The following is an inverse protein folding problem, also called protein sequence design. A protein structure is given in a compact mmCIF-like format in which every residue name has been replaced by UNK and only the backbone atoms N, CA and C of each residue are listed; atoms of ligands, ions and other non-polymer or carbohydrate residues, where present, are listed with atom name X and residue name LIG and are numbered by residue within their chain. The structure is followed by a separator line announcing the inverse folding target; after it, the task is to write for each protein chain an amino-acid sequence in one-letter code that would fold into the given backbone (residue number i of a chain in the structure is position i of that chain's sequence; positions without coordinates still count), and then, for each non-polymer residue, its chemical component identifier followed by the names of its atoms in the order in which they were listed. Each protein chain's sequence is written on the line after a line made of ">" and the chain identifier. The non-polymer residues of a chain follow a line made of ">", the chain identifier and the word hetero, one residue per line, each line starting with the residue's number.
data_IF_273769265888
#
_entry.id   IF_273769265888
#
_cell.length_a   1.000
_cell.length_b   1.000
_cell.length_c   1.000
_cell.angle_alpha   90.00
_cell.angle_beta   90.00
_cell.angle_gamma   90.00
#
_symmetry.space_group_name_H-M   'P 1'
#
loop_
_entity.id
_entity.type
_entity.pdbx_description
1 polymer ?
#
# COMPACT_ATOMS: atom_id res chain seq x y z
N UNK A 1 13.11 1.24 15.37
CA UNK A 1 12.37 1.32 13.99
C UNK A 1 11.01 2.08 14.61
N UNK A 2 10.83 3.44 14.10
CA UNK A 2 9.65 4.50 14.49
C UNK A 2 9.16 4.06 13.09
N UNK A 3 8.00 4.26 13.17
CA UNK A 3 7.00 4.78 12.00
C UNK A 3 6.10 5.95 12.34
N UNK A 4 6.10 7.00 11.25
CA UNK A 4 5.54 8.46 11.40
C UNK A 4 4.94 8.96 10.16
N UNK A 5 3.82 9.96 10.67
CA UNK A 5 3.47 9.97 9.03
C UNK A 5 4.28 11.10 8.56
N UNK A 6 4.23 11.36 6.92
CA UNK A 6 4.84 11.78 6.50
C UNK A 6 4.87 12.91 5.90
N UNK A 7 5.60 14.04 5.41
CA UNK A 7 5.66 15.17 5.33
C UNK A 7 6.02 15.42 4.24
N UNK A 8 5.70 16.45 3.06
CA UNK A 8 5.90 17.06 2.08
C UNK A 8 7.90 16.88 1.80
N UNK A 9 8.54 17.00 2.74
CA UNK A 9 9.93 16.71 3.08
C UNK A 9 10.15 15.79 3.00
N UNK A 10 9.67 14.43 2.67
CA UNK A 10 10.27 12.81 2.68
C UNK A 10 9.59 12.69 1.54
N UNK A 11 8.54 13.54 0.96
CA UNK A 11 8.71 12.72 -0.81
C UNK A 11 9.60 12.74 -1.69
N UNK A 12 10.94 13.01 -1.55
CA UNK A 12 11.74 13.48 -2.06
C UNK A 12 12.89 11.79 -2.09
N UNK A 13 13.03 11.57 -0.72
CA UNK A 13 13.55 10.28 -0.33
C UNK A 13 12.19 9.35 -0.55
N UNK A 14 11.60 9.64 -0.26
CA UNK A 14 10.09 8.41 -0.45
C UNK A 14 10.27 7.53 -2.26
N UNK A 15 10.21 8.80 -3.16
CA UNK A 15 10.35 8.21 -4.37
C UNK A 15 11.31 7.50 -5.00
N UNK A 16 12.49 7.86 -4.40
CA UNK A 16 13.98 7.24 -4.51
C UNK A 16 13.69 5.58 -3.79
N UNK A 17 13.39 5.67 -2.84
CA UNK A 17 13.15 4.34 -1.99
C UNK A 17 12.04 3.75 -2.63
N UNK A 18 10.75 4.15 -2.88
CA UNK A 18 9.93 3.68 -4.26
C UNK A 18 10.47 2.90 -5.44
N UNK A 19 11.04 3.50 -6.08
CA UNK A 19 11.91 3.59 -7.31
C UNK A 19 12.94 2.26 -7.04
N UNK A 20 13.70 2.06 -5.88
CA UNK A 20 14.41 1.21 -5.57
C UNK A 20 13.75 0.07 -4.63
N UNK A 21 12.62 0.04 -4.43
CA UNK A 21 11.57 -0.97 -3.79
C UNK A 21 10.79 -1.64 -5.40
N UNK A 22 10.42 -1.31 -6.09
CA UNK A 22 10.11 -1.21 -7.31
C UNK A 22 11.23 -2.66 -8.45
N UNK A 23 12.35 -2.10 -8.36
CA UNK A 23 13.16 -3.07 -8.46
C UNK A 23 13.18 -4.49 -8.29
N UNK A 24 12.93 -4.89 -7.27
CA UNK A 24 12.64 -6.34 -6.85
C UNK A 24 11.00 -6.99 -7.36
N UNK A 25 10.25 -6.50 -8.07
CA UNK A 25 8.86 -6.91 -8.54
C UNK A 25 9.20 -8.12 -9.03
N UNK A 26 8.92 -9.09 -8.55
CA UNK A 26 8.66 -10.28 -9.08
C UNK A 26 9.81 -10.75 -9.83
N UNK A 27 11.22 -10.38 -9.53
CA UNK A 27 12.87 -10.84 -9.28
C UNK A 27 13.26 -11.50 -8.54
N UNK A 28 14.25 -11.87 -8.60
CA UNK A 28 15.33 -12.98 -8.11
C UNK A 28 14.70 -13.89 -6.93
N UNK A 29 13.39 -14.39 -7.62
CA UNK A 29 12.50 -15.24 -6.14
C UNK A 29 11.57 -14.33 -5.46
N UNK A 30 11.38 -12.77 -5.36
CA UNK A 30 10.69 -12.15 -5.10
C UNK A 30 9.00 -12.40 -5.47
N UNK A 31 8.29 -12.44 -4.78
CA UNK A 31 7.00 -12.41 -5.33
C UNK A 31 6.18 -11.05 -6.45
N UNK A 32 6.12 -11.48 -7.32
CA UNK A 32 5.15 -10.04 -8.46
C UNK A 32 4.16 -9.47 -6.95
N UNK A 33 4.53 -7.92 -6.76
CA UNK A 33 3.14 -7.52 -5.76
C UNK A 33 2.67 -5.95 -6.67
N UNK A 34 3.40 -5.36 -7.45
CA UNK A 34 2.89 -4.26 -8.07
C UNK A 34 2.54 -5.40 -9.55
N UNK A 35 1.12 -4.59 -10.62
CA UNK A 35 0.82 -5.06 -11.39
C UNK A 35 2.13 -4.44 -12.71
N UNK A 36 2.98 -4.53 -12.68
CA UNK A 36 3.89 -4.24 -13.73
C UNK A 36 4.55 -5.13 -14.07
N UNK A 37 5.66 -4.80 -15.33
CA UNK A 37 6.14 -5.32 -15.91
C UNK A 37 7.69 -5.69 -15.60
N UNK A 38 8.07 -7.05 -15.27
CA UNK A 38 9.37 -6.94 -14.43
C UNK A 38 10.25 -6.18 -14.82
N UNK A 39 10.67 -5.64 -16.29
CA UNK A 39 11.68 -5.20 -16.98
C UNK A 39 11.60 -3.61 -16.70
N UNK A 40 9.92 -3.14 -16.48
CA UNK A 40 9.45 -1.85 -16.75
C UNK A 40 8.90 -1.64 -15.00
N UNK A 41 9.59 -2.00 -13.99
CA UNK A 41 8.81 -1.75 -12.70
C UNK A 41 9.36 -0.29 -12.43
N UNK A 42 8.87 1.27 -12.60
CA UNK A 42 8.96 2.06 -11.78
C UNK A 42 8.09 2.79 -11.25
N UNK A 43 8.03 3.58 -10.61
CA UNK A 43 6.92 4.36 -10.47
C UNK A 43 6.52 5.12 -11.09
N UNK A 44 5.25 5.26 -11.52
CA UNK A 44 4.25 5.98 -12.25
C UNK A 44 4.54 7.33 -11.83
N UNK A 45 4.57 8.54 -13.01
CA UNK A 45 3.94 9.95 -12.84
C UNK A 45 3.27 10.29 -12.16
N UNK A 46 1.75 9.48 -12.67
CA UNK A 46 0.67 9.85 -12.16
C UNK A 46 0.60 9.79 -10.66
N UNK A 47 1.15 8.17 -9.94
CA UNK A 47 1.25 8.24 -9.31
C UNK A 47 2.40 9.23 -8.04
N UNK A 48 3.37 9.49 -8.37
CA UNK A 48 4.25 10.84 -7.64
C UNK A 48 3.08 11.68 -7.75
N UNK A 49 2.50 11.87 -8.94
CA UNK A 49 1.90 13.78 -8.80
C UNK A 49 0.61 13.08 -7.71
N UNK A 50 -0.05 12.47 -7.12
CA UNK A 50 -1.12 11.91 -6.43
C UNK A 50 -0.64 11.85 -4.93
N UNK A 51 0.64 11.44 -4.97
CA UNK A 51 1.11 11.74 -3.68
C UNK A 51 1.33 13.10 -3.44
N UNK A 52 1.89 13.60 -3.93
CA UNK A 52 2.38 15.06 -3.84
C UNK A 52 1.31 15.96 -3.66
N UNK A 53 -0.40 15.96 -4.15
CA UNK A 53 -1.03 16.62 -4.28
C UNK A 53 -2.17 15.84 -3.00
N UNK A 54 -2.24 14.60 -2.97
CA UNK A 54 -3.20 14.01 -1.94
C UNK A 54 -2.96 14.10 -0.25
N UNK A 55 -1.47 14.42 0.07
CA UNK A 55 -1.46 14.88 1.13
C UNK A 55 -2.08 16.37 2.02
N UNK A 56 -2.32 17.31 1.34
CA UNK A 56 -2.80 18.35 1.60
C UNK A 56 -4.20 18.08 1.76
N UNK A 57 -4.86 17.36 0.82
CA UNK A 57 -6.49 17.13 0.69
C UNK A 57 -7.16 16.68 2.07
N UNK A 58 -7.74 17.41 2.12
CA UNK A 58 -8.81 16.95 3.37
C UNK A 58 -9.53 15.72 3.19
N UNK A 59 -9.77 14.82 4.49
CA UNK A 59 -10.09 13.06 4.15
C UNK A 59 -11.50 13.29 3.88
N UNK A 60 -11.91 12.44 2.84
CA UNK A 60 -13.07 12.58 2.14
C UNK A 60 -13.29 13.73 1.00
N UNK A 61 -12.51 14.06 0.82
CA UNK A 61 -12.52 14.85 -0.49
C UNK A 61 -11.88 14.10 -1.56
N UNK A 62 -11.96 14.12 -3.05
CA UNK A 62 -11.35 13.48 -3.86
C UNK A 62 -9.94 13.95 -4.19
N UNK A 63 -9.27 12.48 -3.81
CA UNK A 63 -7.60 12.88 -4.40
C UNK A 63 -6.95 12.61 -2.96
N UNK A 64 -7.70 12.41 -1.70
CA UNK A 64 -6.75 12.73 -0.30
C UNK A 64 -6.28 11.89 -0.32
N UNK A 65 -4.84 11.65 0.11
CA UNK A 65 -3.76 10.44 0.82
C UNK A 65 -3.40 10.84 2.34
N UNK A 66 -2.84 9.74 2.73
CA UNK A 66 -2.21 10.14 4.17
C UNK A 66 -1.54 8.47 3.87
N UNK A 67 0.16 9.14 4.38
CA UNK A 67 1.10 8.59 4.27
C UNK A 67 1.95 8.57 5.67
N UNK A 68 2.56 6.96 5.70
CA UNK A 68 3.48 6.71 7.05
C UNK A 68 4.76 6.02 6.56
N UNK A 69 5.88 6.46 6.97
CA UNK A 69 7.24 5.60 6.92
C UNK A 69 7.49 5.13 8.07
N UNK A 70 8.17 4.17 7.58
CA UNK A 70 8.86 3.29 8.48
C UNK A 70 10.42 3.62 8.31
N UNK A 71 11.35 4.35 9.51
CA UNK A 71 12.60 4.56 9.45
C UNK A 71 13.16 3.89 10.53
N UNK A 72 14.19 3.31 10.15
CA UNK A 72 15.57 2.50 10.55
C UNK A 72 16.32 3.61 11.97
N UNK A 73 17.46 3.28 12.50
CA UNK A 73 17.74 4.01 13.28
C UNK A 73 18.82 5.33 12.79
N UNK A 74 18.81 5.17 11.50
CA UNK A 74 19.68 5.86 10.59
C UNK A 74 18.68 6.96 9.68
N UNK A 75 17.65 6.43 9.83
CA UNK A 75 16.71 7.38 9.26
C UNK A 75 16.47 7.13 7.69
N UNK A 76 16.99 5.68 7.30
CA UNK A 76 16.38 4.96 6.20
C UNK A 76 15.15 4.67 5.71
N UNK A 77 14.53 4.45 4.98
CA UNK A 77 13.29 4.20 5.02
C UNK A 77 13.12 2.33 4.66
N UNK A 78 12.71 2.06 5.66
CA UNK A 78 12.89 0.52 5.81
C UNK A 78 10.95 0.58 4.98
N UNK A 79 10.15 1.05 5.19
CA UNK A 79 8.51 0.57 4.56
C UNK A 79 7.71 1.82 4.69
N UNK A 80 6.59 1.50 3.77
CA UNK A 80 5.97 2.64 4.08
C UNK A 80 4.20 1.97 4.18
N UNK A 81 3.25 2.62 4.87
CA UNK A 81 1.52 2.60 4.02
C UNK A 81 1.18 3.90 4.11
N UNK A 82 0.46 4.07 2.98
CA UNK A 82 -0.74 4.77 2.25
C UNK A 82 -2.10 4.43 2.26
N UNK A 83 -2.90 5.19 2.91
CA UNK A 83 -4.51 5.20 2.21
C UNK A 83 -4.71 5.98 1.56
N UNK A 84 -5.81 6.24 0.93
CA UNK A 84 -6.19 6.94 -0.19
C UNK A 84 -7.82 7.11 -0.40
N UNK A 85 -8.57 8.34 -0.65
CA UNK A 85 -9.54 7.77 -1.15
C UNK A 85 -10.03 6.71 -2.28
N UNK A 86 -11.30 6.37 -2.63
CA UNK A 86 -11.71 6.02 -3.56
C UNK A 86 -12.39 7.33 -4.61
N UNK A 87 -11.81 7.16 -5.99
CA UNK A 87 -12.68 7.92 -6.76
C UNK A 87 -13.75 8.20 -6.82
N UNK A 88 -14.96 7.11 -6.62
CA UNK A 88 -15.82 7.66 -6.58
C UNK A 88 -16.77 7.83 -5.39
N UNK A 89 -17.56 8.78 -5.35
CA UNK A 89 -17.84 10.30 -4.43
C UNK A 89 -19.04 9.25 -3.25
N UNK A 90 -19.75 8.59 -4.20
CA UNK A 90 -20.52 7.39 -3.19
C UNK A 90 -19.75 6.83 -2.29
N UNK A 91 -18.62 6.19 -2.07
CA UNK A 91 -17.42 5.70 -1.58
C UNK A 91 -16.74 5.95 -0.69
N UNK A 92 -17.10 6.90 -0.37
CA UNK A 92 -15.99 8.10 0.93
C UNK A 92 -16.12 7.43 1.93
N UNK A 93 -16.74 6.57 2.57
CA UNK A 93 -16.93 5.68 3.63
C UNK A 93 -15.47 4.42 3.33
N UNK A 94 -15.20 4.86 2.61
CA UNK A 94 -13.62 3.58 2.18
C UNK A 94 -12.81 4.28 1.83
N UNK A 95 -11.15 3.85 2.16
CA UNK A 95 -10.55 3.46 1.75
C UNK A 95 -9.41 2.74 0.91
N UNK A 96 -8.40 2.69 -0.09
CA UNK A 96 -7.90 2.15 -0.52
C UNK A 96 -6.35 2.24 0.21
N UNK A 97 -5.70 0.75 0.78
CA UNK A 97 -4.52 0.71 1.20
C UNK A 97 -3.30 0.57 0.01
N UNK A 98 -2.17 0.96 0.36
CA UNK A 98 -0.81 1.00 -0.54
C UNK A 98 -0.24 0.61 0.61
N UNK A 99 0.95 -0.46 0.17
CA UNK A 99 2.08 -0.72 1.06
C UNK A 99 3.35 -1.51 0.64
N UNK A 100 4.22 -1.21 1.42
CA UNK A 100 5.98 -1.89 0.77
C UNK A 100 6.23 -1.98 1.95
N UNK A 101 7.40 -3.28 2.21
CA UNK A 101 8.30 -3.54 3.10
C UNK A 101 9.61 -3.67 1.97
N UNK A 102 10.92 -3.00 2.58
CA UNK A 102 11.74 -3.25 1.39
C UNK A 102 12.69 -4.16 1.63
N UNK A 103 13.09 -5.01 0.85
CA UNK A 103 13.76 -6.29 0.88
C UNK A 103 14.57 -6.85 1.66
N UNK A 104 15.12 -5.57 2.45
CA UNK A 104 16.13 -5.88 3.65
C UNK A 104 15.09 -5.97 5.01
N UNK A 105 14.23 -5.57 5.32
CA UNK A 105 13.48 -5.62 6.23
C UNK A 105 12.17 -6.33 6.42
N UNK A 106 12.29 -7.02 5.52
CA UNK A 106 10.56 -8.46 5.66
C UNK A 106 10.93 -9.28 6.30
N UNK A 107 10.14 -10.06 6.57
CA UNK A 107 10.40 -11.09 7.85
C UNK A 107 10.17 -10.53 9.22
N UNK A 108 10.25 -9.18 9.80
CA UNK A 108 10.71 -8.96 10.81
C UNK A 108 8.99 -8.28 11.32
N UNK A 109 8.21 -8.76 10.97
CA UNK A 109 6.84 -8.02 11.62
C UNK A 109 6.62 -6.51 10.90
N UNK A 110 7.27 -5.74 10.21
CA UNK A 110 7.05 -4.78 10.04
C UNK A 110 5.60 -4.08 8.81
N UNK A 111 5.79 -5.21 8.18
CA UNK A 111 4.21 -5.04 7.54
C UNK A 111 2.91 -5.04 8.47
N UNK A 112 3.06 -5.85 9.51
CA UNK A 112 1.87 -5.75 10.58
C UNK A 112 1.81 -4.38 11.04
N UNK A 113 2.71 -3.91 11.28
CA UNK A 113 2.92 -2.64 12.50
C UNK A 113 2.67 -1.70 11.73
N UNK A 114 3.02 -1.70 10.23
CA UNK A 114 2.48 -0.55 9.45
C UNK A 114 1.20 -0.92 9.33
N UNK A 115 0.16 -1.73 8.87
CA UNK A 115 -0.93 -2.02 8.82
C UNK A 115 -1.64 -1.50 9.76
N UNK A 116 -1.72 -1.92 11.14
CA UNK A 116 -2.03 -1.72 12.41
C UNK A 116 -1.99 -0.38 12.71
N UNK A 117 -0.42 0.68 12.52
CA UNK A 117 -0.83 2.19 12.33
C UNK A 117 -1.91 2.95 11.83
N UNK A 118 -1.95 2.10 10.43
CA UNK A 118 -3.00 2.82 9.63
C UNK A 118 -4.39 2.58 10.02
N UNK A 119 -4.67 1.24 10.10
CA UNK A 119 -6.00 0.78 11.09
C UNK A 119 -5.98 2.01 12.28
N UNK A 120 -5.36 1.81 12.94
CA UNK A 120 -5.74 2.57 14.28
C UNK A 120 -5.83 3.85 13.89
N UNK A 121 -5.11 4.18 13.14
CA UNK A 121 -5.42 5.62 12.52
C UNK A 121 -6.62 6.10 12.04
N UNK A 122 -7.08 5.33 11.11
CA UNK A 122 -8.16 5.17 10.29
C UNK A 122 -9.32 5.63 11.61
N UNK A 123 -9.49 4.33 12.93
CA UNK A 123 -10.22 4.23 13.61
C UNK A 123 -10.62 5.30 14.41
N UNK A 124 -9.68 6.32 14.91
CA UNK A 124 -9.60 7.05 15.99
C UNK A 124 -10.03 8.65 14.81
N UNK A 125 -9.35 8.82 13.79
CA UNK A 125 -9.14 10.27 13.58
C UNK A 125 -10.07 10.77 12.00
N UNK A 126 -10.94 9.75 11.62
CA UNK A 126 -11.70 9.36 10.81
C UNK A 126 -13.22 9.06 10.62
N UNK A 127 -13.96 9.28 9.58
CA UNK A 127 -15.41 8.49 9.76
C UNK A 127 -15.43 7.28 8.58
N UNK A 128 -14.54 7.13 8.09
CA UNK A 128 -14.26 6.09 7.49
C UNK A 128 -14.85 4.87 7.69
N UNK A 129 -15.45 3.56 7.40
CA UNK A 129 -16.04 2.84 7.71
C UNK A 129 -15.27 1.25 7.35
N UNK A 130 -14.20 1.41 6.03
CA UNK A 130 -13.78 0.55 5.59
C UNK A 130 -12.66 0.38 5.07
N UNK A 131 -11.45 -0.35 5.10
CA UNK A 131 -10.32 -0.24 4.14
C UNK A 131 -10.06 -0.98 3.53
N UNK A 132 -9.89 -1.28 2.52
CA UNK A 132 -9.73 -1.81 1.02
C UNK A 132 -8.43 -1.95 -0.08
N UNK A 133 -8.11 -2.95 -0.18
CA UNK A 133 -6.63 -3.28 -0.93
C UNK A 133 -6.87 -4.12 -1.73
N UNK A 134 -6.14 -4.43 -2.97
CA UNK A 134 -6.10 -5.23 -3.87
C UNK A 134 -4.60 -5.57 -4.04
N UNK A 135 -4.28 -7.36 -4.32
CA UNK A 135 -2.99 -7.81 -4.29
C UNK A 135 -3.51 -8.91 -5.53
N UNK A 136 -2.12 -9.52 -5.44
CA UNK A 136 -1.98 -10.45 -6.45
C UNK A 136 -2.21 -11.47 -5.55
N UNK A 137 -2.82 -12.56 -6.20
CA UNK A 137 -3.31 -13.69 -5.48
C UNK A 137 -2.21 -14.86 -5.37
N UNK A 138 -1.30 -14.96 -6.18
CA UNK A 138 0.21 -15.35 -5.73
C UNK A 138 1.21 -14.90 -4.76
N UNK A 139 0.83 -13.40 -4.46
CA UNK A 139 1.87 -12.78 -3.17
C UNK A 139 1.68 -13.39 -1.61
N UNK A 140 1.09 -14.72 -1.59
CA UNK A 140 0.73 -15.38 -0.49
C UNK A 140 1.47 -14.66 0.65
N UNK A 141 2.54 -14.53 1.04
CA UNK A 141 3.07 -13.71 2.24
C UNK A 141 1.96 -12.47 2.51
N UNK A 142 1.95 -11.67 1.33
CA UNK A 142 1.02 -10.60 1.50
C UNK A 142 -0.66 -10.87 1.85
N UNK A 143 -1.33 -11.49 1.19
CA UNK A 143 -2.46 -12.23 1.59
C UNK A 143 -2.62 -12.71 3.34
N UNK A 144 -1.83 -13.27 3.31
CA UNK A 144 -1.94 -14.10 5.07
C UNK A 144 -1.46 -13.15 5.84
N UNK A 145 -0.65 -12.07 5.50
CA UNK A 145 -0.17 -10.32 6.69
C UNK A 145 -1.78 -10.31 6.74
N UNK A 146 -2.46 -9.38 5.47
CA UNK A 146 -3.65 -8.92 5.54
C UNK A 146 -4.83 -9.90 6.59
N UNK A 147 -4.81 -11.17 5.96
CA UNK A 147 -6.01 -11.77 6.45
C UNK A 147 -5.63 -11.73 8.46
N UNK A 148 -3.77 -11.57 8.76
CA UNK A 148 -3.87 -11.76 10.68
C UNK A 148 -4.19 -10.46 10.78
N UNK A 149 -4.43 -9.48 10.11
CA UNK A 149 -4.72 -8.30 10.45
C UNK A 149 -6.26 -7.80 10.75
N UNK A 150 -6.82 -8.87 10.00
CA UNK A 150 -8.60 -8.87 10.01
C UNK A 150 -8.87 -8.06 8.60
N UNK A 151 -8.46 -8.16 7.70
CA UNK A 151 -8.83 -8.24 6.51
C UNK A 151 -9.98 -9.49 6.04
N UNK A 152 -11.00 -9.46 5.45
CA UNK A 152 -11.18 -10.70 4.75
C UNK A 152 -11.17 -10.60 3.53
N UNK A 153 -11.51 -11.73 2.23
CA UNK A 153 -11.21 -11.55 1.05
C UNK A 153 -12.52 -11.63 0.70
N UNK A 154 -12.95 -10.67 -0.22
CA UNK A 154 -14.32 -10.64 -0.75
C UNK A 154 -14.34 -10.70 -1.91
N UNK A 155 -13.31 -11.00 -3.02
CA UNK A 155 -13.17 -11.71 -4.19
C UNK A 155 -11.91 -12.21 -4.54
N UNK A 156 -12.14 -12.71 -5.50
CA UNK A 156 -10.67 -13.33 -6.35
C UNK A 156 -11.11 -13.34 -7.97
N UNK A 157 -10.82 -12.38 -8.69
CA UNK A 157 -10.82 -12.16 -9.98
C UNK A 157 -9.70 -13.39 -11.03
N UNK A 158 -9.94 -14.35 -11.39
CA UNK A 158 -9.09 -14.88 -12.29
C UNK A 158 -9.00 -14.51 -13.75
N UNK A 159 -7.48 -14.10 -13.48
CA UNK A 159 -6.88 -13.46 -15.19
C UNK A 159 -7.32 -12.02 -15.32
N UNK A 160 -7.17 -11.51 -13.97
CA UNK A 160 -7.52 -10.10 -14.38
C UNK A 160 -6.42 -9.26 -14.72
N UNK A 161 -5.63 -9.50 -15.32
CA UNK A 161 -4.15 -8.98 -15.46
C UNK A 161 -3.29 -10.30 -16.30
N UNK A 162 -2.69 -9.13 -17.30
CA UNK A 162 -1.52 -9.93 -18.39
C UNK A 162 -0.32 -9.21 -17.95
N UNK A 163 0.73 -9.68 -17.24
CA UNK A 163 2.09 -9.12 -17.15
C UNK A 163 2.85 -9.80 -17.54
N UNK A 164 4.18 -9.52 -18.23
CA UNK A 164 4.81 -10.19 -19.41
C UNK A 164 4.58 -11.56 -20.02
N UNK A 165 3.55 -11.70 -20.61
CA UNK A 165 2.68 -12.48 -21.20
C UNK A 165 1.78 -13.60 -20.62
N UNK A 166 1.84 -13.32 -18.92
CA UNK A 166 1.68 -14.60 -18.03
C UNK A 166 0.42 -14.12 -17.56
N UNK A 167 -1.16 -14.64 -17.46
CA UNK A 167 -2.37 -14.09 -16.44
C UNK A 167 -1.90 -14.47 -15.06
N UNK A 168 -2.22 -13.64 -14.73
CA UNK A 168 -2.45 -13.09 -12.65
C UNK A 168 -4.08 -13.44 -12.35
N UNK A 169 -3.93 -13.88 -11.55
CA UNK A 169 -5.39 -12.99 -10.74
C UNK A 169 -5.45 -12.04 -9.41
N UNK A 170 -6.35 -11.57 -9.34
CA UNK A 170 -6.08 -10.11 -8.47
C UNK A 170 -7.23 -10.91 -7.33
N UNK A 171 -6.24 -10.31 -5.74
CA UNK A 171 -7.73 -10.82 -5.20
C UNK A 171 -7.75 -9.39 -4.24
N UNK A 172 -9.22 -9.60 -4.06
CA UNK A 172 -10.04 -7.84 -3.05
C UNK A 172 -9.82 -8.54 -1.62
N UNK A 173 -9.47 -8.18 -0.75
CA UNK A 173 -9.63 -7.20 0.46
C UNK A 173 -10.23 -6.20 1.46
N UNK A 174 -11.14 -6.65 2.32
CA UNK A 174 -11.53 -5.77 3.04
C UNK A 174 -11.29 -5.84 4.39
N UNK A 175 -11.18 -4.63 5.35
CA UNK A 175 -11.60 -4.50 6.61
C UNK A 175 -12.39 -3.92 7.33
N UNK A 176 -13.66 -3.94 8.00
CA UNK A 176 -13.93 -3.46 8.55
C UNK A 176 -13.55 -2.42 9.87
N UNK A 177 -13.84 -1.07 9.78
CA UNK A 177 -12.77 -0.58 10.91
C UNK A 177 -13.85 -0.09 12.28
N UNK A 178 -15.37 -0.63 12.07
CA UNK A 178 -16.05 -0.49 12.90
C UNK A 178 -17.05 -1.74 12.87
N UNK A 179 -17.44 -2.05 14.23
CA UNK A 179 -18.42 -2.85 14.57
C UNK A 179 -19.70 -2.07 14.22
#
# INVERSE_FOLDING_TARGET
>A
MTIRPATKADLGPFFAYLDDHLRDNGKDGAPLFQPLSRAQSQLPAGLRISFIKGLDIPIGEPGWRRLWLALDSRGTIAGHIDLRGRPEPAARHRAMLGMGVHRAYRRHGLGTRLVQTAIGWARRETALAWIDLEVLSENQPAVELYARVGFTMTARIADMLQIDGASHDLSYMTCALRA
#
